data_IF_624771699912
#
_entry.id   IF_624771699912
#
_cell.length_a   1.000
_cell.length_b   1.000
_cell.length_c   1.000
_cell.angle_alpha   90.00
_cell.angle_beta   90.00
_cell.angle_gamma   90.00
#
_symmetry.space_group_name_H-M   'P 1'
#
loop_
_entity.id
_entity.type
_entity.pdbx_description
1 polymer ?
#
# COMPACT_ATOMS: atom_id res chain seq x y z
N UNK A 1 -21.25 -1.63 17.22
CA UNK A 1 -20.19 -2.50 16.46
C UNK A 1 -19.28 -1.22 16.57
N UNK A 2 -17.40 -1.83 16.89
CA UNK A 2 -16.52 -1.02 17.03
C UNK A 2 -15.58 -1.10 15.75
N UNK A 3 -15.79 0.35 15.30
CA UNK A 3 -14.93 0.42 13.98
C UNK A 3 -13.42 0.33 14.38
N UNK A 4 -12.10 0.61 13.52
CA UNK A 4 -10.84 0.77 13.71
C UNK A 4 -10.94 2.17 14.21
N UNK A 5 -11.43 3.06 14.28
CA UNK A 5 -10.91 4.42 14.55
C UNK A 5 -11.21 4.28 16.17
N UNK A 6 -12.72 3.81 16.61
CA UNK A 6 -12.88 3.45 17.81
C UNK A 6 -11.90 2.33 18.94
N UNK A 7 -10.93 1.78 17.89
CA UNK A 7 -9.69 0.83 19.00
C UNK A 7 -9.22 1.78 19.70
N UNK A 8 -8.60 3.04 18.52
CA UNK A 8 -7.74 3.45 19.09
C UNK A 8 -7.99 4.67 20.23
N UNK A 9 -9.51 5.53 19.77
CA UNK A 9 -10.14 6.25 20.48
C UNK A 9 -10.54 5.86 22.27
N UNK A 10 -10.93 4.04 22.15
CA UNK A 10 -11.25 3.59 23.22
C UNK A 10 -9.46 3.14 24.13
N UNK A 11 -8.81 3.02 23.47
CA UNK A 11 -7.95 2.79 24.12
C UNK A 11 -6.88 4.25 24.62
N UNK A 12 -7.07 4.78 24.02
CA UNK A 12 -6.66 6.51 24.35
C UNK A 12 -7.65 6.44 25.99
N UNK A 13 -8.89 6.55 25.95
CA UNK A 13 -9.81 6.69 26.70
C UNK A 13 -9.25 5.62 27.92
N UNK A 14 -9.31 4.43 27.95
CA UNK A 14 -8.46 3.74 28.82
C UNK A 14 -7.35 3.68 29.61
N UNK A 15 -6.56 4.65 28.92
CA UNK A 15 -5.24 4.73 28.95
C UNK A 15 -5.19 6.11 29.89
N UNK A 16 -6.37 6.49 29.41
CA UNK A 16 -6.33 8.33 30.30
C UNK A 16 -6.85 8.13 31.70
N UNK A 17 -8.20 7.06 31.57
CA UNK A 17 -9.03 7.12 32.85
C UNK A 17 -8.74 5.99 33.99
N UNK A 18 -7.74 5.05 33.49
CA UNK A 18 -7.59 3.75 34.34
C UNK A 18 -6.00 3.87 34.34
N UNK A 19 -5.19 4.23 35.60
CA UNK A 19 -4.24 4.51 35.86
C UNK A 19 -3.47 2.87 36.39
N UNK A 20 -4.20 1.96 36.69
CA UNK A 20 -3.68 0.42 36.53
C UNK A 20 -3.66 0.12 35.19
N UNK A 21 -4.69 0.13 34.24
CA UNK A 21 -4.53 -0.32 32.75
C UNK A 21 -3.04 0.22 32.39
N UNK A 22 -2.84 1.77 32.80
CA UNK A 22 -1.68 2.50 32.08
C UNK A 22 -0.43 1.76 32.63
N UNK A 23 -0.40 1.62 33.79
CA UNK A 23 0.72 1.12 34.83
C UNK A 23 0.82 -0.37 34.19
N UNK A 24 0.17 -1.17 34.22
CA UNK A 24 0.03 -2.04 33.25
C UNK A 24 0.61 -2.37 32.16
N UNK A 25 0.11 -1.17 31.15
CA UNK A 25 1.35 -1.40 29.80
C UNK A 25 2.79 -0.90 29.99
N UNK A 26 2.59 0.30 30.87
CA UNK A 26 3.88 0.80 30.96
C UNK A 26 5.10 0.00 31.49
N UNK A 27 4.47 -1.28 32.45
CA UNK A 27 5.58 -2.52 33.16
C UNK A 27 5.62 -3.46 32.50
N UNK A 28 4.47 -3.94 31.54
CA UNK A 28 4.81 -4.72 30.27
C UNK A 28 5.89 -4.74 29.61
N UNK A 29 5.65 -3.26 28.89
CA UNK A 29 6.20 -2.84 27.66
C UNK A 29 7.51 -2.04 27.98
N UNK A 30 8.71 -2.80 28.63
CA UNK A 30 9.92 -1.91 28.68
C UNK A 30 10.54 -1.23 27.44
N UNK A 31 10.36 -1.94 26.25
CA UNK A 31 10.52 -1.19 24.97
C UNK A 31 9.45 -1.57 23.67
N UNK A 32 9.31 -0.27 23.04
CA UNK A 32 8.66 0.04 22.74
C UNK A 32 9.05 0.81 21.14
N UNK A 33 9.31 -0.46 20.13
CA UNK A 33 9.37 -0.46 18.99
C UNK A 33 8.66 0.79 17.69
N UNK A 34 8.21 1.33 17.17
CA UNK A 34 7.52 2.06 16.03
C UNK A 34 8.49 2.15 14.74
N UNK A 35 7.81 1.28 13.92
CA UNK A 35 8.14 1.67 12.47
C UNK A 35 7.31 2.72 11.92
N UNK A 36 8.10 3.09 10.63
CA UNK A 36 7.24 4.10 9.58
C UNK A 36 6.43 5.41 10.45
N UNK A 37 6.77 6.09 11.47
CA UNK A 37 6.80 7.63 12.95
C UNK A 37 6.51 7.69 11.44
N UNK A 38 6.47 8.36 10.45
CA UNK A 38 6.80 9.48 9.61
C UNK A 38 5.01 9.49 9.33
N UNK A 39 4.70 8.54 9.48
CA UNK A 39 2.74 7.94 9.02
C UNK A 39 1.85 8.22 10.00
N UNK A 40 2.49 8.87 11.78
CA UNK A 40 1.46 8.44 12.31
C UNK A 40 0.52 9.56 12.35
N UNK A 41 -0.66 9.72 13.11
CA UNK A 41 -1.59 10.54 13.40
C UNK A 41 -1.83 11.07 14.43
N UNK A 42 -2.22 12.26 14.80
CA UNK A 42 -2.54 13.02 15.98
C UNK A 42 -2.91 12.16 17.57
N UNK A 43 -3.83 11.28 17.12
CA UNK A 43 -4.46 10.38 18.34
C UNK A 43 -3.23 9.19 18.32
N UNK A 44 -3.11 8.71 17.38
CA UNK A 44 -1.34 7.36 17.69
C UNK A 44 -0.59 8.23 18.34
N UNK A 45 0.02 9.40 17.96
CA UNK A 45 1.04 10.26 18.87
C UNK A 45 0.84 10.35 20.60
N UNK A 46 -0.59 10.92 20.41
CA UNK A 46 -1.01 10.98 22.16
C UNK A 46 -1.29 9.76 23.13
N UNK A 47 -1.62 8.56 22.16
CA UNK A 47 -1.39 7.36 23.10
C UNK A 47 -0.13 6.76 22.85
N UNK A 48 0.67 7.15 22.74
CA UNK A 48 2.52 6.58 22.88
C UNK A 48 2.64 7.65 23.63
N UNK A 49 2.43 9.16 23.96
CA UNK A 49 2.99 10.38 24.69
C UNK A 49 1.87 9.66 26.32
N UNK A 50 1.14 8.95 26.42
CA UNK A 50 0.84 8.22 27.52
C UNK A 50 1.58 7.43 27.69
N UNK A 51 1.84 6.42 27.22
CA UNK A 51 2.61 4.85 27.44
C UNK A 51 3.99 5.12 27.84
N UNK A 52 4.22 6.54 26.60
CA UNK A 52 6.19 6.62 26.89
C UNK A 52 6.07 8.43 26.85
N UNK A 53 5.60 8.83 28.41
CA UNK A 53 5.98 10.41 28.32
C UNK A 53 6.88 10.81 28.04
N UNK A 54 6.71 12.37 27.42
CA UNK A 54 8.61 13.24 27.71
C UNK A 54 8.87 13.54 28.35
N UNK A 55 10.19 13.79 28.23
CA UNK A 55 10.93 13.71 29.24
C UNK A 55 11.03 15.13 29.84
N UNK A 56 10.59 16.22 29.43
CA UNK A 56 10.00 17.31 29.96
C UNK A 56 9.00 16.94 31.40
N UNK A 57 8.06 16.26 31.07
CA UNK A 57 7.45 15.98 32.09
C UNK A 57 8.03 15.03 33.25
N UNK A 58 8.80 15.34 34.18
CA UNK A 58 9.52 15.33 35.42
C UNK A 58 8.42 14.35 36.12
N UNK A 59 7.52 14.31 36.37
CA UNK A 59 6.43 13.68 37.44
C UNK A 59 6.62 12.51 37.26
N UNK A 60 7.15 11.91 36.28
CA UNK A 60 6.96 10.18 35.86
C UNK A 60 8.13 9.47 35.39
N UNK A 61 8.81 8.79 36.27
CA UNK A 61 10.00 7.66 36.39
C UNK A 61 9.34 6.54 35.51
N UNK A 62 9.43 6.63 33.67
CA UNK A 62 9.05 5.83 32.94
C UNK A 62 10.14 5.27 33.07
N UNK A 63 10.18 3.86 33.06
CA UNK A 63 11.20 2.93 32.64
C UNK A 63 10.71 2.00 30.98
N UNK A 64 9.69 1.98 30.11
CA UNK A 64 9.85 2.00 28.80
C UNK A 64 10.76 2.68 27.89
N UNK A 65 11.20 2.43 27.39
CA UNK A 65 12.13 3.09 26.09
C UNK A 65 11.41 2.97 24.81
N UNK A 66 11.70 3.72 24.19
CA UNK A 66 10.63 4.05 22.94
C UNK A 66 12.10 4.01 22.44
N UNK A 67 11.82 4.07 20.75
CA UNK A 67 12.56 3.61 19.52
C UNK A 67 11.39 3.57 18.72
N UNK A 68 12.02 4.86 18.01
CA UNK A 68 11.37 5.47 16.50
C UNK A 68 12.14 5.15 15.39
N UNK A 69 11.83 4.49 14.15
CA UNK A 69 11.92 4.52 12.99
C UNK A 69 10.99 4.90 12.01
N UNK A 70 11.74 5.79 10.96
CA UNK A 70 11.30 7.05 9.96
C UNK A 70 11.58 7.91 9.49
N UNK A 71 11.24 8.06 7.80
CA UNK A 71 11.82 8.72 7.25
C UNK A 71 10.86 9.59 6.91
N UNK A 72 11.22 10.97 6.88
CA UNK A 72 10.14 12.19 6.52
C UNK A 72 10.09 12.48 4.91
N UNK A 73 11.27 12.17 4.51
CA UNK A 73 10.91 12.08 3.11
C UNK A 73 10.14 10.76 2.56
N UNK A 74 9.43 10.19 3.11
CA UNK A 74 8.67 8.98 2.40
C UNK A 74 7.32 8.97 3.27
N UNK A 75 7.01 10.08 3.94
CA UNK A 75 5.76 10.51 4.35
C UNK A 75 4.41 10.51 2.94
N UNK A 76 3.52 9.76 3.00
CA UNK A 76 2.85 9.70 1.79
C UNK A 76 1.38 9.88 2.41
N UNK A 77 1.23 9.59 3.45
CA UNK A 77 -0.39 9.45 4.17
C UNK A 77 -0.99 10.89 4.63
N UNK A 78 -0.19 11.85 4.29
CA UNK A 78 -0.32 13.09 4.79
C UNK A 78 -1.98 13.30 4.72
N UNK A 79 -2.90 13.07 3.57
CA UNK A 79 -4.34 13.00 3.11
C UNK A 79 -4.78 12.21 4.57
N UNK A 80 -4.57 11.34 5.16
CA UNK A 80 -4.97 10.15 6.18
C UNK A 80 -4.63 11.08 7.65
N UNK A 81 -4.06 12.58 8.04
CA UNK A 81 -3.80 13.34 8.71
C UNK A 81 -2.44 12.37 9.61
N UNK A 82 -1.68 12.24 8.55
CA UNK A 82 -0.12 11.77 9.36
C UNK A 82 0.50 12.76 9.37
N UNK A 83 1.34 13.03 10.21
CA UNK A 83 2.30 14.40 10.31
C UNK A 83 3.79 13.74 10.85
N UNK A 84 4.56 14.05 9.13
CA UNK A 84 6.12 13.62 9.37
C UNK A 84 6.93 14.75 10.61
N UNK A 85 6.32 15.67 10.46
CA UNK A 85 7.15 16.61 11.80
C UNK A 85 7.03 16.01 12.97
N UNK A 86 6.44 14.91 13.45
CA UNK A 86 6.87 14.17 14.52
C UNK A 86 7.93 12.98 14.45
N UNK A 87 8.88 13.40 14.18
CA UNK A 87 9.97 12.75 13.55
C UNK A 87 10.95 13.98 14.33
N UNK A 88 10.56 15.04 13.34
CA UNK A 88 11.92 15.97 13.78
C UNK A 88 11.53 16.75 15.26
N UNK A 89 10.08 16.65 15.58
CA UNK A 89 9.66 16.83 17.15
C UNK A 89 10.73 16.06 18.17
N UNK A 90 10.60 14.85 17.72
CA UNK A 90 10.77 13.81 19.07
C UNK A 90 11.96 14.31 19.79
N UNK A 91 12.81 14.90 19.21
CA UNK A 91 14.56 15.32 19.23
C UNK A 91 13.99 16.67 20.62
N UNK A 92 13.52 17.05 20.68
CA UNK A 92 12.75 18.20 21.52
C UNK A 92 12.40 17.87 22.69
N UNK A 93 11.55 16.19 22.47
CA UNK A 93 10.43 15.45 23.62
C UNK A 93 10.95 14.42 24.64
N UNK A 94 12.15 14.43 23.97
CA UNK A 94 12.71 12.95 24.80
C UNK A 94 14.12 13.37 24.55
N UNK A 95 14.93 12.28 25.47
CA UNK A 95 16.24 12.45 25.53
C UNK A 95 16.81 11.21 24.90
N UNK A 96 16.74 11.65 23.55
CA UNK A 96 17.47 9.87 22.65
C UNK A 96 19.03 10.18 22.40
N UNK A 97 19.15 9.41 21.67
CA UNK A 97 20.34 8.88 20.71
C UNK A 97 20.12 8.96 19.26
N UNK A 98 20.30 9.66 17.74
CA UNK A 98 20.13 9.50 16.83
C UNK A 98 20.46 9.22 16.10
N UNK A 99 20.43 7.61 15.17
CA UNK A 99 21.30 7.29 14.46
C UNK A 99 20.47 7.52 12.75
N UNK A 100 21.48 7.45 12.08
CA UNK A 100 21.08 7.84 10.38
C UNK A 100 21.66 6.96 9.56
N UNK A 101 21.00 6.02 8.63
CA UNK A 101 20.80 5.19 8.20
C UNK A 101 21.05 5.51 6.67
N UNK A 102 21.80 6.04 6.13
CA UNK A 102 22.36 6.78 4.81
C UNK A 102 22.65 5.62 4.10
N UNK A 103 23.11 4.76 4.44
CA UNK A 103 23.74 3.23 3.42
C UNK A 103 22.04 2.72 2.25
N UNK A 104 21.80 3.12 1.43
CA UNK A 104 20.65 2.33 0.57
C UNK A 104 21.24 0.92 -0.21
N UNK A 105 21.01 -0.12 0.50
CA UNK A 105 21.76 -1.30 -0.01
C UNK A 105 19.83 -2.05 -0.94
N UNK A 106 19.16 -1.49 -0.99
CA UNK A 106 18.16 -2.02 -1.85
C UNK A 106 18.64 -1.58 -3.46
N UNK A 107 18.38 -0.39 -3.35
CA UNK A 107 19.27 0.24 -5.15
C UNK A 107 20.11 0.21 -5.62
N UNK A 108 20.48 -0.37 -6.98
CA UNK A 108 21.25 0.39 -7.52
C UNK A 108 21.81 1.85 -7.51
N UNK A 109 23.33 2.13 -7.95
CA UNK A 109 23.56 3.60 -7.97
C UNK A 109 22.50 4.32 -8.64
N UNK A 110 22.48 3.71 -9.95
CA UNK A 110 21.71 5.07 -10.73
C UNK A 110 20.35 5.22 -10.43
N UNK A 111 19.96 4.64 -9.61
CA UNK A 111 18.05 4.43 -8.89
C UNK A 111 18.30 5.33 -7.75
N UNK A 112 19.16 5.44 -6.92
CA UNK A 112 19.58 5.95 -5.67
C UNK A 112 20.12 7.65 -6.44
N UNK A 113 20.96 7.99 -7.21
CA UNK A 113 20.84 9.20 -7.61
C UNK A 113 19.89 9.66 -8.07
N UNK A 114 19.24 9.40 -9.15
CA UNK A 114 17.68 9.64 -9.55
C UNK A 114 17.22 9.71 -8.33
N UNK A 115 16.29 9.08 -7.59
CA UNK A 115 15.38 9.59 -6.20
C UNK A 115 16.60 10.54 -5.31
N UNK A 116 17.42 11.05 -5.07
CA UNK A 116 17.75 11.77 -4.57
C UNK A 116 18.10 13.32 -5.12
N UNK A 117 18.14 13.28 -6.73
CA UNK A 117 18.05 14.34 -7.34
C UNK A 117 16.78 15.11 -7.59
N UNK A 118 15.54 13.79 -7.31
CA UNK A 118 14.09 14.23 -7.13
C UNK A 118 13.88 14.99 -5.73
N UNK A 119 14.05 14.10 -4.88
CA UNK A 119 13.70 14.93 -3.11
C UNK A 119 14.25 16.20 -3.23
N UNK A 120 15.57 16.35 -4.03
CA UNK A 120 16.40 17.67 -3.55
C UNK A 120 15.52 19.14 -4.03
N UNK A 121 14.46 18.57 -4.96
CA UNK A 121 13.98 19.81 -5.15
C UNK A 121 12.79 19.87 -4.29
N UNK A 122 12.29 19.67 -3.68
CA UNK A 122 10.84 19.89 -2.15
C UNK A 122 11.61 20.67 -1.19
N UNK A 123 10.71 21.96 -1.41
CA UNK A 123 11.02 22.93 -0.57
C UNK A 123 10.72 22.83 0.79
N UNK A 124 10.01 21.81 0.75
CA UNK A 124 9.67 22.50 2.26
C UNK A 124 10.31 21.80 3.61
N UNK A 125 10.28 22.09 4.66
CA UNK A 125 10.87 21.29 6.10
C UNK A 125 11.08 20.18 6.04
N UNK A 126 12.28 19.75 5.25
CA UNK A 126 12.71 18.14 5.31
C UNK A 126 13.97 17.96 6.50
N UNK A 127 14.24 17.26 6.90
CA UNK A 127 15.43 16.32 7.17
C UNK A 127 16.66 16.61 6.19
N UNK A 128 17.60 17.04 6.62
CA UNK A 128 18.73 17.41 4.94
C UNK A 128 19.12 15.99 5.02
N UNK A 129 19.20 15.24 4.48
CA UNK A 129 19.65 13.95 4.02
C UNK A 129 19.78 13.27 2.46
N UNK A 130 20.98 12.69 2.40
CA UNK A 130 21.27 11.65 0.99
C UNK A 130 21.36 10.35 0.97
N UNK A 131 21.05 9.53 -0.04
CA UNK A 131 21.29 8.44 0.23
C UNK A 131 22.08 7.60 -0.73
N UNK A 132 23.44 6.86 -0.07
CA UNK A 132 24.43 6.52 -0.40
C UNK A 132 24.36 5.19 -1.08
N UNK A 133 24.31 5.07 -2.40
CA UNK A 133 24.22 3.37 -2.95
C UNK A 133 25.52 2.58 -2.28
N UNK A 134 24.63 1.48 -1.61
CA UNK A 134 26.32 0.08 -1.81
C UNK A 134 26.14 -0.84 -2.92
N UNK A 135 25.23 -0.86 -3.64
CA UNK A 135 25.19 -1.34 -5.02
C UNK A 135 25.98 -0.63 -5.73
N UNK A 136 27.03 -1.23 -6.63
CA UNK A 136 27.78 0.35 -6.83
C UNK A 136 27.61 -0.56 -9.05
N UNK A 137 26.86 -1.63 -9.05
CA UNK A 137 26.74 -2.10 -10.47
C UNK A 137 25.82 -1.18 -11.39
N UNK A 138 26.01 -0.97 -12.95
CA UNK A 138 25.22 -0.48 -13.47
C UNK A 138 24.19 -1.15 -13.96
N UNK A 139 22.83 -0.46 -14.22
CA UNK A 139 21.85 -0.73 -14.70
C UNK A 139 21.22 0.47 -15.23
N UNK A 140 19.88 -0.16 -15.72
CA UNK A 140 18.77 0.63 -16.57
C UNK A 140 18.02 1.79 -15.59
N UNK A 141 17.97 2.69 -15.63
CA UNK A 141 17.36 4.04 -14.84
C UNK A 141 17.46 4.74 -16.07
N UNK A 142 15.99 5.17 -16.62
CA UNK A 142 15.48 6.36 -17.67
C UNK A 142 14.29 6.81 -17.47
N UNK A 143 13.80 8.37 -17.98
CA UNK A 143 12.65 8.38 -18.10
C UNK A 143 11.94 8.75 -19.34
N UNK A 144 11.24 8.13 -19.87
CA UNK A 144 10.43 8.02 -21.28
C UNK A 144 8.56 8.27 -21.24
N UNK A 145 9.22 9.27 -22.12
CA UNK A 145 7.72 9.74 -22.82
C UNK A 145 6.70 8.89 -23.95
N UNK A 146 5.57 8.71 -23.76
CA UNK A 146 4.59 8.27 -24.71
C UNK A 146 3.36 9.43 -25.61
N UNK A 147 2.95 8.80 -26.55
CA UNK A 147 1.95 9.86 -27.56
C UNK A 147 0.50 9.84 -26.26
N UNK A 148 0.57 8.38 -25.80
CA UNK A 148 -0.91 8.01 -25.12
C UNK A 148 -0.73 6.75 -24.58
N UNK A 149 -1.60 6.50 -23.62
CA UNK A 149 -1.22 5.33 -22.22
C UNK A 149 -1.12 3.66 -22.71
N UNK A 150 -1.56 3.82 -24.49
CA UNK A 150 -1.60 2.59 -24.94
C UNK A 150 -0.20 1.91 -24.90
N UNK A 151 0.53 3.14 -25.48
CA UNK A 151 1.46 2.88 -26.53
C UNK A 151 2.70 2.74 -25.04
N UNK A 152 2.18 3.61 -24.28
CA UNK A 152 2.90 3.32 -22.85
C UNK A 152 3.30 1.88 -22.28
N UNK A 153 1.87 1.59 -21.75
CA UNK A 153 1.30 -0.05 -21.72
C UNK A 153 2.20 -1.09 -22.25
N UNK A 154 1.73 -0.89 -23.64
CA UNK A 154 2.26 -1.91 -24.95
C UNK A 154 3.82 -1.84 -24.54
N UNK A 155 4.44 -0.50 -24.28
CA UNK A 155 6.09 -0.84 -24.43
C UNK A 155 6.50 -1.28 -23.29
N UNK A 156 6.26 -1.21 -22.25
CA UNK A 156 6.07 -1.70 -20.49
C UNK A 156 5.81 -3.21 -21.02
N UNK A 157 4.58 -3.80 -21.39
CA UNK A 157 4.81 -5.22 -21.57
C UNK A 157 5.65 -5.66 -22.59
N UNK A 158 5.87 -5.29 -23.59
CA UNK A 158 7.10 -5.89 -24.02
C UNK A 158 8.35 -5.58 -23.25
N UNK A 159 9.12 -4.64 -22.36
CA UNK A 159 9.81 -4.44 -21.91
C UNK A 159 10.02 -6.10 -20.62
N UNK A 160 8.98 -6.07 -20.10
CA UNK A 160 8.30 -7.33 -18.82
C UNK A 160 8.59 -8.72 -19.65
N UNK A 161 8.69 -8.85 -20.80
CA UNK A 161 8.79 -10.08 -21.95
C UNK A 161 10.12 -10.32 -21.75
N UNK A 162 11.07 -8.99 -22.46
CA UNK A 162 12.14 -9.00 -22.63
C UNK A 162 13.07 -9.52 -21.26
N UNK A 163 12.81 -8.54 -20.32
CA UNK A 163 13.33 -8.58 -18.77
C UNK A 163 13.57 -10.56 -18.40
N UNK A 164 11.82 -10.89 -18.28
CA UNK A 164 11.59 -12.02 -17.96
C UNK A 164 12.06 -13.39 -18.65
N UNK A 165 12.36 -13.35 -20.03
CA UNK A 165 13.15 -14.02 -20.60
C UNK A 165 14.84 -13.91 -20.53
N UNK A 166 15.33 -12.99 -19.88
CA UNK A 166 16.93 -13.24 -18.96
C UNK A 166 16.63 -13.47 -18.03
N UNK A 167 15.77 -13.34 -17.12
CA UNK A 167 15.16 -14.09 -15.63
C UNK A 167 15.51 -15.49 -15.74
N UNK A 168 16.32 -16.28 -14.71
CA UNK A 168 15.79 -17.54 -14.10
C UNK A 168 14.66 -18.21 -13.80
N UNK A 169 14.19 -19.50 -14.96
CA UNK A 169 12.67 -19.69 -14.66
C UNK A 169 12.21 -19.86 -13.45
N UNK A 170 11.32 -19.86 -12.61
CA UNK A 170 10.45 -19.73 -11.65
C UNK A 170 10.42 -21.12 -11.38
N UNK A 171 11.10 -21.92 -9.98
CA UNK A 171 10.23 -23.48 -9.45
C UNK A 171 10.74 -24.56 -10.43
N UNK A 172 11.30 -24.23 -11.06
CA UNK A 172 12.10 -25.70 -11.59
C UNK A 172 11.26 -25.94 -13.49
N UNK A 173 10.34 -24.72 -14.18
CA UNK A 173 9.54 -24.74 -15.03
C UNK A 173 10.71 -24.44 -16.04
N UNK A 174 11.27 -25.00 -16.60
CA UNK A 174 12.34 -25.05 -17.50
C UNK A 174 11.66 -24.37 -18.72
N UNK A 175 12.25 -22.95 -18.81
CA UNK A 175 12.03 -22.39 -20.45
C UNK A 175 10.26 -21.79 -20.05
N UNK A 176 9.59 -21.37 -19.21
CA UNK A 176 9.00 -19.94 -18.45
C UNK A 176 9.94 -19.07 -17.91
N UNK A 177 9.41 -17.59 -18.58
CA UNK A 177 9.61 -16.72 -18.34
C UNK A 177 9.45 -16.40 -16.73
N UNK A 178 10.34 -16.11 -16.15
CA UNK A 178 10.19 -15.28 -14.78
C UNK A 178 9.69 -13.70 -14.46
N UNK A 179 8.53 -13.69 -13.93
CA UNK A 179 8.18 -12.25 -14.05
C UNK A 179 7.92 -11.80 -12.69
N UNK A 180 8.35 -12.51 -11.51
CA UNK A 180 8.02 -12.16 -9.82
C UNK A 180 9.10 -11.61 -9.45
N UNK A 181 10.24 -10.98 -10.10
CA UNK A 181 10.73 -9.41 -9.97
C UNK A 181 10.60 -8.38 -10.39
N UNK A 182 9.06 -8.34 -11.32
CA UNK A 182 8.37 -7.16 -11.55
C UNK A 182 7.27 -6.39 -11.49
N UNK A 183 7.47 -5.72 -10.80
CA UNK A 183 6.89 -4.61 -10.17
C UNK A 183 6.11 -3.37 -11.13
N UNK A 184 4.96 -2.83 -11.60
CA UNK A 184 4.28 -1.88 -12.24
C UNK A 184 3.35 -1.30 -11.19
N UNK A 185 3.84 0.11 -11.03
CA UNK A 185 3.25 1.00 -9.89
C UNK A 185 2.64 1.98 -10.95
N UNK A 186 2.03 2.58 -10.67
CA UNK A 186 0.70 3.50 -11.38
C UNK A 186 -0.07 4.62 -10.48
N UNK A 187 0.04 5.97 -10.25
CA UNK A 187 -0.18 6.78 -9.30
C UNK A 187 -1.95 6.31 -9.19
N UNK A 188 -2.56 6.18 -9.69
CA UNK A 188 -4.01 5.72 -10.63
C UNK A 188 -4.98 4.60 -11.35
N UNK A 189 -6.03 4.23 -10.48
CA UNK A 189 -6.51 2.80 -11.15
C UNK A 189 -6.99 2.96 -12.76
N UNK A 190 -6.93 4.03 -13.78
CA UNK A 190 -7.20 4.15 -15.06
C UNK A 190 -6.23 3.52 -15.63
N UNK A 191 -5.12 4.17 -15.45
CA UNK A 191 -4.01 3.77 -15.91
C UNK A 191 -3.59 2.31 -15.99
N UNK A 192 -3.94 2.06 -15.10
CA UNK A 192 -4.29 0.33 -15.04
C UNK A 192 -5.18 -0.28 -16.16
N UNK A 193 -6.14 -0.34 -16.48
CA UNK A 193 -6.77 -0.88 -17.49
C UNK A 193 -5.88 -1.03 -19.19
N UNK A 194 -5.35 0.10 -19.26
CA UNK A 194 -4.31 -0.28 -20.40
C UNK A 194 -3.67 -0.93 -20.29
N UNK A 195 -2.99 -1.08 -19.50
CA UNK A 195 -1.89 -1.89 -19.17
C UNK A 195 -2.19 -3.57 -18.86
N UNK A 196 -3.50 -4.35 -18.49
CA UNK A 196 -4.13 -4.94 -17.62
C UNK A 196 -4.19 -5.79 -19.59
N UNK A 197 -4.85 -4.67 -20.60
CA UNK A 197 -5.11 -5.15 -21.74
C UNK A 197 -3.53 -5.75 -22.67
N UNK A 198 -2.78 -4.75 -22.64
CA UNK A 198 -1.65 -5.06 -22.97
C UNK A 198 -0.80 -6.50 -22.39
N UNK A 199 -1.20 -6.77 -21.03
CA UNK A 199 -0.34 -8.03 -20.40
C UNK A 199 -1.43 -9.21 -21.07
N UNK A 200 -2.66 -9.03 -21.24
CA UNK A 200 -3.41 -10.22 -21.52
C UNK A 200 -3.32 -10.25 -22.70
N UNK A 201 -2.80 -9.94 -23.70
CA UNK A 201 -2.85 -9.99 -25.55
C UNK A 201 -1.17 -10.51 -25.39
N UNK A 202 -0.38 -10.42 -24.99
CA UNK A 202 0.65 -10.65 -24.59
C UNK A 202 0.81 -12.14 -23.87
N UNK A 203 0.16 -12.47 -23.06
CA UNK A 203 -0.39 -13.63 -22.13
C UNK A 203 1.22 -13.46 -20.92
N UNK A 204 1.16 -12.63 -20.78
CA UNK A 204 2.06 -11.73 -19.28
C UNK A 204 1.04 -12.58 -18.56
N UNK A 205 1.62 -13.40 -17.18
CA UNK A 205 0.85 -13.51 -15.79
C UNK A 205 1.02 -12.12 -14.94
N UNK A 206 -0.03 -12.15 -14.41
CA UNK A 206 0.20 -11.15 -13.13
C UNK A 206 -1.06 -10.50 -12.13
N UNK A 207 -0.60 -10.02 -10.94
CA UNK A 207 -1.54 -10.50 -9.93
C UNK A 207 -1.26 -8.55 -9.26
N UNK A 208 -2.73 -8.55 -8.99
CA UNK A 208 -3.10 -6.86 -8.48
C UNK A 208 -3.69 -7.28 -7.08
N UNK A 209 -3.27 -6.34 -6.12
CA UNK A 209 -3.30 -5.88 -4.62
C UNK A 209 -4.44 -5.81 -4.41
N UNK A 210 -5.69 -6.22 -4.88
CA UNK A 210 -6.91 -5.91 -4.71
C UNK A 210 -7.82 -7.15 -5.81
N UNK A 211 -8.69 -7.79 -5.30
CA UNK A 211 -9.65 -8.20 -6.12
C UNK A 211 -10.92 -6.96 -6.62
N UNK A 212 -9.98 -5.80 -6.75
CA UNK A 212 -11.18 -4.69 -7.10
C UNK A 212 -11.08 -5.35 -9.00
N UNK A 213 -12.22 -5.29 -9.54
CA UNK A 213 -12.65 -5.60 -10.38
C UNK A 213 -12.50 -4.64 -11.34
N UNK A 214 -11.23 -4.70 -12.05
CA UNK A 214 -10.26 -3.81 -12.70
C UNK A 214 -11.19 -3.35 -13.99
N UNK A 215 -12.03 -4.14 -14.28
CA UNK A 215 -13.22 -3.77 -15.68
C UNK A 215 -14.29 -3.07 -15.35
N UNK A 216 -14.41 -2.11 -14.48
CA UNK A 216 -15.26 -1.36 -14.29
C UNK A 216 -16.85 -1.81 -13.97
N UNK A 217 -17.53 -1.36 -14.59
CA UNK A 217 -18.93 -1.97 -14.20
C UNK A 217 -19.19 -3.55 -13.96
N UNK A 218 -18.06 -4.26 -14.97
CA UNK A 218 -17.93 -5.66 -15.10
C UNK A 218 -17.00 -6.16 -13.69
N UNK A 219 -16.66 -4.82 -13.37
CA UNK A 219 -16.16 -4.71 -12.03
C UNK A 219 -16.85 -5.08 -10.77
N UNK A 220 -18.16 -5.38 -11.22
CA UNK A 220 -19.40 -5.69 -10.34
C UNK A 220 -20.11 -7.08 -10.07
N UNK A 221 -19.41 -8.37 -9.35
CA UNK A 221 -19.73 -9.28 -9.57
C UNK A 221 -21.20 -9.53 -9.88
N UNK A 222 -22.11 -8.61 -9.07
CA UNK A 222 -23.54 -8.57 -9.61
C UNK A 222 -24.02 -8.25 -11.52
N UNK A 223 -23.60 -7.04 -11.47
CA UNK A 223 -23.36 -6.77 -12.76
C UNK A 223 -22.90 -8.15 -14.46
N UNK A 224 -21.71 -8.39 -13.63
CA UNK A 224 -20.91 -9.22 -14.47
C UNK A 224 -21.29 -10.58 -14.65
N UNK A 225 -22.37 -11.24 -13.54
CA UNK A 225 -23.26 -12.17 -13.46
C UNK A 225 -24.40 -12.15 -14.70
N UNK A 226 -24.95 -10.67 -13.82
CA UNK A 226 -25.78 -10.59 -14.59
C UNK A 226 -25.94 -10.05 -16.57
N UNK A 227 -24.90 -9.60 -16.75
CA UNK A 227 -24.38 -9.69 -17.96
C UNK A 227 -24.09 -10.43 -18.99
N UNK A 228 -23.10 -12.12 -18.16
CA UNK A 228 -23.66 -13.26 -18.74
C UNK A 228 -24.61 -14.06 -18.81
N UNK A 229 -25.70 -13.55 -17.95
CA UNK A 229 -26.52 -14.54 -18.47
C UNK A 229 -27.72 -13.97 -18.79
N UNK A 230 -27.39 -12.73 -19.57
CA UNK A 230 -28.37 -11.89 -20.52
C UNK A 230 -27.42 -12.63 -21.73
N UNK A 231 -26.10 -12.07 -21.96
CA UNK A 231 -25.54 -13.45 -23.32
C UNK A 231 -25.71 -14.52 -23.28
N UNK A 232 -26.12 -15.44 -22.06
CA UNK A 232 -26.67 -16.81 -22.54
C UNK A 232 -27.93 -17.01 -22.92
N UNK A 233 -28.47 -16.01 -22.54
CA UNK A 233 -30.74 -16.08 -22.96
C UNK A 233 -30.54 -15.62 -23.78
N UNK A 234 -29.59 -14.72 -24.82
CA UNK A 234 -29.51 -14.10 -26.57
C UNK A 234 -28.88 -15.25 -26.81
N UNK A 235 -27.99 -16.24 -26.82
CA UNK A 235 -27.58 -17.07 -27.03
C UNK A 235 -28.30 -18.91 -27.38
N UNK A 236 -29.26 -18.66 -26.24
CA UNK A 236 -30.30 -20.05 -26.48
C UNK A 236 -31.07 -20.32 -27.21
N UNK A 237 -30.88 -21.33 -27.80
CA UNK A 237 -31.43 -22.00 -28.92
C UNK A 237 -32.53 -22.17 -28.27
N UNK A 238 -33.11 -22.80 -26.98
CA UNK A 238 -34.51 -23.40 -26.85
C UNK A 238 -35.81 -22.40 -25.96
N UNK A 239 -36.33 -22.63 -25.53
CA UNK A 239 -37.27 -21.81 -24.67
C UNK A 239 -37.12 -22.66 -23.01
N UNK A 240 -37.06 -23.55 -23.22
CA UNK A 240 -37.34 -24.14 -21.73
C UNK A 240 -35.35 -23.78 -21.13
N UNK A 241 -34.25 -23.60 -21.40
CA UNK A 241 -33.45 -22.68 -21.92
C UNK A 241 -33.11 -21.19 -21.40
N UNK A 242 -33.87 -20.74 -21.91
CA UNK A 242 -34.38 -19.43 -22.02
C UNK A 242 -34.82 -19.14 -20.99
N UNK A 243 -36.37 -19.89 -20.69
CA UNK A 243 -36.49 -19.75 -19.21
C UNK A 243 -35.94 -20.01 -18.02
N UNK A 244 -35.14 -20.68 -17.98
CA UNK A 244 -34.11 -21.31 -16.71
C UNK A 244 -33.10 -19.79 -16.44
N UNK A 245 -32.71 -20.07 -17.92
CA UNK A 245 -31.43 -18.61 -17.50
C UNK A 245 -32.33 -16.94 -17.18
N UNK A 246 -33.30 -16.56 -17.47
CA UNK A 246 -34.28 -15.66 -16.68
C UNK A 246 -34.51 -15.85 -15.64
N UNK A 247 -34.91 -17.05 -15.08
CA UNK A 247 -35.24 -17.57 -13.40
C UNK A 247 -34.26 -17.22 -12.65
N UNK A 248 -33.11 -17.41 -13.26
CA UNK A 248 -31.57 -17.06 -12.59
C UNK A 248 -31.13 -15.74 -12.48
N UNK A 249 -31.40 -15.50 -13.30
CA UNK A 249 -31.18 -13.58 -14.01
C UNK A 249 -31.90 -13.04 -12.66
N UNK A 250 -33.14 -13.00 -12.58
CA UNK A 250 -34.43 -12.84 -11.63
C UNK A 250 -33.55 -12.52 -9.95
N UNK A 251 -33.76 -14.11 -10.05
CA UNK A 251 -32.98 -14.69 -8.26
C UNK A 251 -31.92 -13.83 -8.36
N UNK A 252 -31.16 -13.16 -9.18
CA UNK A 252 -29.94 -12.85 -9.04
C UNK A 252 -30.08 -10.99 -8.71
N UNK A 253 -31.06 -10.87 -9.38
CA UNK A 253 -32.10 -9.12 -9.18
C UNK A 253 -32.21 -9.44 -7.33
N UNK A 254 -33.23 -9.73 -7.32
CA UNK A 254 -33.55 -10.11 -6.38
C UNK A 254 -32.74 -10.72 -5.35
N UNK A 255 -32.34 -11.45 -5.40
CA UNK A 255 -30.83 -11.27 -3.86
C UNK A 255 -30.44 -10.17 -3.84
N UNK A 256 -29.88 -9.18 -4.45
CA UNK A 256 -29.00 -8.18 -4.58
C UNK A 256 -30.04 -6.68 -3.90
N UNK A 257 -31.26 -6.61 -4.47
CA UNK A 257 -32.41 -5.60 -4.24
C UNK A 257 -33.32 -5.35 -2.92
N UNK A 258 -33.64 -7.17 -2.69
CA UNK A 258 -34.57 -7.25 -2.18
C UNK A 258 -34.40 -8.60 -0.78
N UNK A 259 -33.61 -8.96 -0.50
CA UNK A 259 -32.75 -9.75 0.42
C UNK A 259 -31.91 -8.68 1.64
N UNK A 260 -31.87 -7.23 1.80
CA UNK A 260 -31.21 -7.20 2.88
C UNK A 260 -31.40 -7.93 3.58
N UNK A 261 -29.99 -7.95 4.53
CA UNK A 261 -29.41 -8.66 5.83
C UNK A 261 -29.66 -10.56 6.08
N UNK A 262 -27.92 -10.26 5.45
CA UNK A 262 -27.01 -11.64 5.83
C UNK A 262 -25.74 -11.48 5.22
N UNK A 263 -25.47 -10.09 5.79
CA UNK A 263 -23.69 -9.64 5.74
C UNK A 263 -23.33 -8.46 7.11
#
# INVERSE_FOLDING_TARGET
VINFDDMLINLKCVLENDSNALSLIQTRYQYIFIDEFQDINPLQKQIIELICPPDYEKSVINSTKLIIVGDDDQSIYFFRGAEPRYIKEFDRQYRQTSIELMTNYRSIAPVVHIGNTLISNNQHDRIKKSMIPHKLNEGDCYAKVFQNEQLEANWIAMRILSLSSEEKPFQDQIGKPNYTETIVLYPNKNQLKSMIIALQEKGIPFVTKSDDDLLGIFGINFFKRSFNLLMDIIDAETIEIKKHLYKQLIKNICLYYYIPFAK
#
